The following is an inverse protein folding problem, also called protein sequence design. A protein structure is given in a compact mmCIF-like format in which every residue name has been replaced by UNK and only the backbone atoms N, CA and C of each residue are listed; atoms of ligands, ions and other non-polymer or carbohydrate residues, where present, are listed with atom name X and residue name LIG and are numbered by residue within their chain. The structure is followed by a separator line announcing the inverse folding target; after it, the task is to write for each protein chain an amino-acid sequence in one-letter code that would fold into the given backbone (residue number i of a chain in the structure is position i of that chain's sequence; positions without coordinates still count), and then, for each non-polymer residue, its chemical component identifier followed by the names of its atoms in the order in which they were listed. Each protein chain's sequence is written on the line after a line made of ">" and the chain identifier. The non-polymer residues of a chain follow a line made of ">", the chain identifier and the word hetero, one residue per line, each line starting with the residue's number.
data_IF_636510826978
#
_entry.id   IF_636510826978
#
_cell.length_a   1.000
_cell.length_b   1.000
_cell.length_c   1.000
_cell.angle_alpha   90.00
_cell.angle_beta   90.00
_cell.angle_gamma   90.00
#
_symmetry.space_group_name_H-M   'P 1'
#
loop_
_entity.id
_entity.type
_entity.pdbx_description
1 polymer ?
#
# COMPACT_ATOMS: atom_id res chain seq x y z
N UNK A 1 -47.30 5.88 12.56
CA UNK A 1 -47.57 6.05 11.42
C UNK A 1 -46.23 5.96 10.49
N UNK A 2 -45.99 5.09 9.74
CA UNK A 2 -44.83 5.17 9.11
C UNK A 2 -46.35 5.24 7.41
N UNK A 3 -45.87 6.22 6.54
CA UNK A 3 -46.10 6.93 5.70
C UNK A 3 -45.73 5.61 4.34
N UNK A 4 -46.85 4.87 4.06
CA UNK A 4 -46.78 4.12 2.67
C UNK A 4 -46.42 5.00 1.62
N UNK A 5 -45.19 5.18 1.79
CA UNK A 5 -44.31 5.98 0.20
C UNK A 5 -44.91 4.78 -0.95
N UNK A 6 -45.73 4.76 -2.27
CA UNK A 6 -45.95 4.22 -2.94
C UNK A 6 -44.43 3.15 -3.11
N UNK A 7 -45.21 1.90 -2.73
CA UNK A 7 -44.36 0.24 -2.63
C UNK A 7 -43.54 0.34 -3.94
N UNK A 8 -43.76 0.57 -4.93
CA UNK A 8 -43.39 0.46 -6.39
C UNK A 8 -41.81 1.44 -6.22
N UNK A 9 -41.68 2.45 -5.90
CA UNK A 9 -40.47 3.39 -5.63
C UNK A 9 -39.61 3.03 -4.98
N UNK A 10 -39.95 2.31 -3.93
CA UNK A 10 -39.19 1.83 -2.57
C UNK A 10 -38.32 0.52 -3.22
N UNK A 11 -38.54 0.02 -3.93
CA UNK A 11 -38.82 -1.21 -4.39
C UNK A 11 -37.62 -1.16 -5.21
N UNK A 12 -38.11 -0.16 -6.37
CA UNK A 12 -37.04 0.45 -7.30
C UNK A 12 -35.50 1.31 -7.12
N UNK A 13 -35.68 1.70 -5.52
CA UNK A 13 -34.44 2.14 -4.47
C UNK A 13 -33.79 1.13 -4.84
N UNK A 14 -34.52 0.04 -3.87
CA UNK A 14 -33.40 -0.95 -3.52
C UNK A 14 -33.12 -1.78 -4.52
N UNK A 15 -33.55 -1.79 -5.23
CA UNK A 15 -32.54 -2.76 -6.68
C UNK A 15 -31.39 -1.85 -7.46
N UNK A 16 -31.89 -0.47 -7.36
CA UNK A 16 -30.44 0.41 -7.36
C UNK A 16 -29.62 0.12 -6.44
N UNK A 17 -29.74 0.31 -5.37
CA UNK A 17 -28.53 -0.21 -3.95
C UNK A 17 -28.24 -1.06 -4.48
N UNK A 18 -29.02 -2.52 -4.80
CA UNK A 18 -28.10 -3.75 -4.71
C UNK A 18 -27.29 -3.44 -5.57
N UNK A 19 -27.48 -3.28 -7.22
CA UNK A 19 -26.92 -3.23 -8.26
C UNK A 19 -25.25 -2.09 -7.86
N UNK A 20 -25.33 -1.07 -7.18
CA UNK A 20 -24.06 -0.32 -7.14
C UNK A 20 -23.48 -1.15 -6.23
N UNK A 21 -23.95 -1.79 -4.84
CA UNK A 21 -22.84 -2.73 -4.12
C UNK A 21 -22.44 -4.77 -4.98
N UNK A 22 -23.21 -4.43 -5.91
CA UNK A 22 -22.59 -5.51 -6.84
C UNK A 22 -21.24 -5.17 -7.33
N UNK A 23 -21.65 -3.71 -7.80
CA UNK A 23 -20.68 -3.20 -8.65
C UNK A 23 -19.30 -2.89 -7.49
N UNK A 24 -19.46 -2.72 -6.71
CA UNK A 24 -18.43 -2.04 -5.73
C UNK A 24 -17.61 -3.49 -5.69
N UNK A 25 -18.37 -4.58 -4.95
CA UNK A 25 -18.12 -5.79 -5.16
C UNK A 25 -17.19 -6.41 -5.70
N UNK A 26 -17.68 -5.95 -7.18
CA UNK A 26 -16.59 -6.47 -8.72
C UNK A 26 -15.19 -5.79 -8.29
N UNK A 27 -15.24 -4.32 -8.05
CA UNK A 27 -14.22 -3.46 -7.95
C UNK A 27 -13.03 -3.62 -7.04
N UNK A 28 -14.00 -4.48 -5.78
CA UNK A 28 -13.13 -5.00 -4.43
C UNK A 28 -12.07 -6.22 -4.92
N UNK A 29 -13.14 -7.26 -5.75
CA UNK A 29 -12.66 -8.63 -6.51
C UNK A 29 -11.16 -8.15 -7.27
N UNK A 30 -11.28 -7.41 -8.01
CA UNK A 30 -10.57 -7.09 -8.92
C UNK A 30 -9.38 -6.41 -8.25
N UNK A 31 -9.34 -5.23 -7.67
CA UNK A 31 -8.33 -4.43 -6.47
C UNK A 31 -7.88 -5.55 -6.22
N UNK A 32 -8.44 -6.37 -5.51
CA UNK A 32 -7.83 -7.53 -4.76
C UNK A 32 -6.85 -8.64 -5.31
N UNK A 33 -7.39 -8.98 -6.45
CA UNK A 33 -6.65 -9.87 -7.40
C UNK A 33 -5.16 -9.02 -7.88
N UNK A 34 -5.50 -8.12 -8.31
CA UNK A 34 -4.13 -6.61 -8.57
C UNK A 34 -3.19 -6.98 -6.92
N UNK A 35 -3.97 -6.70 -6.08
CA UNK A 35 -2.91 -6.62 -4.82
C UNK A 35 -2.35 -7.99 -4.75
N UNK A 36 -3.00 -8.88 -5.05
CA UNK A 36 -2.61 -10.02 -4.67
C UNK A 36 -1.26 -10.47 -6.14
N UNK A 37 -0.91 -9.88 -6.53
CA UNK A 37 0.22 -10.34 -7.61
C UNK A 37 1.05 -9.36 -7.39
N UNK A 38 0.94 -8.16 -6.61
CA UNK A 38 2.04 -7.50 -5.68
C UNK A 38 3.17 -7.78 -5.08
N UNK A 39 4.32 -7.60 -5.16
CA UNK A 39 5.53 -8.18 -4.45
C UNK A 39 5.04 -8.07 -2.77
N UNK A 40 4.42 -6.53 -2.87
CA UNK A 40 4.74 -5.48 -1.98
C UNK A 40 3.40 -6.65 -1.01
N UNK A 41 3.02 -8.00 -0.68
CA UNK A 41 2.01 -8.19 0.00
C UNK A 41 2.58 -9.34 0.31
N UNK A 42 3.66 -9.91 -0.12
CA UNK A 42 4.58 -11.22 0.33
C UNK A 42 5.08 -10.94 0.98
N UNK A 43 5.47 -9.43 1.13
CA UNK A 43 7.01 -8.61 2.63
C UNK A 43 6.45 -8.23 3.71
N UNK A 44 4.72 -7.72 3.85
CA UNK A 44 4.48 -7.64 4.80
C UNK A 44 3.55 -8.42 6.15
N UNK A 45 4.18 -9.61 5.44
CA UNK A 45 3.32 -11.13 5.70
C UNK A 45 1.78 -11.06 5.44
N UNK A 46 1.39 -10.11 4.69
CA UNK A 46 -0.29 -9.95 4.14
C UNK A 46 -0.45 -10.70 2.78
N UNK A 47 0.20 -11.95 2.78
CA UNK A 47 -0.07 -12.74 2.26
C UNK A 47 -1.62 -12.74 1.81
N UNK A 48 -2.21 -12.72 3.05
CA UNK A 48 -3.80 -13.08 3.14
C UNK A 48 -4.31 -11.95 3.21
N UNK A 49 -3.63 -10.67 2.92
CA UNK A 49 -4.84 -9.26 2.69
C UNK A 49 -5.54 -9.51 1.12
N UNK A 50 -4.97 -9.09 0.15
CA UNK A 50 -5.78 -9.76 -1.16
C UNK A 50 -6.78 -10.74 -1.31
N UNK A 51 -6.38 -12.07 -0.58
CA UNK A 51 -7.90 -12.94 -0.03
C UNK A 51 -9.18 -12.21 0.47
N UNK A 52 -8.64 -11.69 1.42
CA UNK A 52 -9.72 -11.20 2.30
C UNK A 52 -10.63 -9.90 1.50
N UNK A 53 -9.35 -9.39 0.92
CA UNK A 53 -10.25 -8.40 -0.45
C UNK A 53 -11.38 -8.89 -0.97
N UNK A 54 -10.73 -10.10 -1.82
CA UNK A 54 -11.71 -11.08 -2.64
C UNK A 54 -12.90 -11.35 -2.31
N UNK A 55 -12.33 -12.18 -0.92
CA UNK A 55 -13.86 -13.02 -0.05
C UNK A 55 -14.67 -12.04 0.37
N UNK A 56 -14.19 -10.55 0.79
CA UNK A 56 -15.11 -9.74 0.69
C UNK A 56 -16.02 -9.12 -0.44
N UNK A 57 -15.56 -8.94 -1.01
CA UNK A 57 -16.18 -8.18 -2.60
C UNK A 57 -17.18 -9.58 -3.18
N UNK A 58 -16.50 -10.95 -2.85
CA UNK A 58 -17.68 -11.83 -3.28
C UNK A 58 -18.99 -12.16 -2.41
N UNK A 59 -18.86 -11.70 -1.16
CA UNK A 59 -19.79 -12.11 -0.06
C UNK A 59 -20.66 -10.46 -0.65
N UNK A 60 -20.18 -9.30 -0.52
CA UNK A 60 -20.53 -8.26 -0.88
C UNK A 60 -22.33 -8.51 -2.39
N UNK A 61 -21.19 -9.11 -2.94
CA UNK A 61 -22.43 -9.80 -4.14
C UNK A 61 -23.24 -10.31 -3.78
N UNK A 62 -22.82 -11.68 -3.02
CA UNK A 62 -23.43 -12.36 -2.65
C UNK A 62 -24.86 -12.19 -1.63
N UNK A 63 -24.69 -11.41 -0.77
CA UNK A 63 -25.73 -10.54 -0.01
C UNK A 63 -26.54 -9.75 -1.02
N UNK A 64 -26.32 -8.87 -1.89
CA UNK A 64 -26.94 -7.90 -2.94
C UNK A 64 -27.52 -8.84 -3.82
N UNK A 65 -26.97 -9.87 -4.11
CA UNK A 65 -28.18 -10.50 -5.35
C UNK A 65 -29.07 -11.62 -4.12
N UNK A 66 -28.87 -11.23 -3.28
CA UNK A 66 -30.16 -12.44 -2.47
C UNK A 66 -30.84 -10.97 -1.76
N UNK A 67 -30.59 -10.17 -1.91
CA UNK A 67 -31.72 -8.78 -1.11
C UNK A 67 -32.29 -8.33 -2.80
N UNK A 68 -31.40 -8.40 -3.97
CA UNK A 68 -32.26 -8.14 -5.35
C UNK A 68 -33.29 -9.66 -5.82
N UNK A 69 -32.88 -10.86 -5.28
CA UNK A 69 -34.19 -11.55 -5.57
C UNK A 69 -35.34 -11.86 -4.59
N UNK A 70 -34.75 -11.54 -3.14
CA UNK A 70 -35.69 -11.23 -1.89
C UNK A 70 -36.57 -10.21 -2.44
N UNK A 71 -36.33 -8.91 -3.00
CA UNK A 71 -37.33 -7.63 -3.52
C UNK A 71 -37.83 -8.26 -4.53
N UNK A 72 -37.59 -8.78 -5.59
CA UNK A 72 -37.98 -9.30 -7.17
C UNK A 72 -39.36 -10.16 -6.55
N UNK A 73 -39.01 -11.20 -5.84
CA UNK A 73 -39.77 -12.31 -5.56
C UNK A 73 -40.66 -12.42 -4.29
N UNK A 74 -40.43 -11.33 -3.75
CA UNK A 74 -41.31 -10.97 -2.38
C UNK A 74 -41.13 -12.06 -1.16
N UNK A 75 -39.90 -12.57 -1.49
CA UNK A 75 -40.09 -13.51 -0.44
C UNK A 75 -39.14 -12.96 0.80
N UNK A 76 -39.98 -13.37 1.90
CA UNK A 76 -40.02 -12.53 3.09
C UNK A 76 -38.17 -13.05 4.02
N UNK A 77 -38.01 -14.20 3.84
CA UNK A 77 -36.97 -14.92 4.31
C UNK A 77 -35.82 -14.53 3.72
N UNK A 78 -35.76 -14.38 2.42
CA UNK A 78 -34.31 -13.86 1.69
C UNK A 78 -34.15 -12.53 1.96
N UNK A 79 -35.17 -11.72 2.34
CA UNK A 79 -35.17 -9.86 2.31
C UNK A 79 -34.75 -10.05 3.99
N UNK A 80 -35.36 -10.80 4.94
CA UNK A 80 -34.86 -10.71 6.28
C UNK A 80 -33.22 -11.47 6.80
N UNK A 81 -32.59 -11.91 5.93
CA UNK A 81 -31.23 -12.49 5.34
C UNK A 81 -30.63 -11.14 5.31
N UNK A 82 -31.24 -10.77 4.14
CA UNK A 82 -30.30 -9.40 3.69
C UNK A 82 -30.72 -8.56 4.41
N UNK A 83 -31.55 -8.12 5.12
CA UNK A 83 -31.30 -7.07 6.37
C UNK A 83 -29.88 -7.48 6.91
N UNK A 84 -30.46 -8.46 7.68
CA UNK A 84 -29.40 -8.70 8.70
C UNK A 84 -27.65 -8.53 8.18
N UNK A 85 -27.43 -9.12 7.27
CA UNK A 85 -26.25 -9.01 6.34
C UNK A 85 -26.01 -7.53 6.52
N UNK A 86 -26.71 -6.46 5.85
CA UNK A 86 -26.64 -5.11 5.78
C UNK A 86 -26.61 -4.36 7.24
N UNK A 87 -26.59 -5.00 7.86
CA UNK A 87 -26.84 -4.47 9.36
C UNK A 87 -25.31 -4.79 10.03
N UNK A 88 -24.80 -5.51 9.69
CA UNK A 88 -23.58 -5.94 10.59
C UNK A 88 -22.36 -5.63 9.54
N UNK A 89 -22.81 -5.44 8.06
CA UNK A 89 -21.64 -4.54 7.03
C UNK A 89 -21.51 -3.19 7.06
N UNK A 90 -23.46 -2.79 7.85
CA UNK A 90 -23.04 -1.42 7.73
C UNK A 90 -22.25 -1.15 9.42
N UNK A 91 -22.22 -1.77 10.44
CA UNK A 91 -21.55 -1.90 11.53
C UNK A 91 -20.53 -1.30 11.03
N UNK A 92 -19.88 -2.52 10.51
CA UNK A 92 -18.22 -2.63 9.99
C UNK A 92 -17.65 -1.64 9.72
N UNK A 93 -18.62 -0.98 8.71
CA UNK A 93 -17.93 0.49 7.76
C UNK A 93 -17.85 1.31 8.65
N UNK A 94 -18.98 1.41 9.57
CA UNK A 94 -18.77 2.79 9.98
C UNK A 94 -17.52 2.56 11.29
N UNK A 95 -17.45 1.73 11.59
CA UNK A 95 -16.45 1.53 13.09
C UNK A 95 -15.13 1.53 12.38
N UNK A 96 -14.73 1.33 10.66
CA UNK A 96 -13.64 1.05 10.24
C UNK A 96 -13.69 2.83 9.78
N UNK A 97 -14.16 3.49 9.56
CA UNK A 97 -14.63 5.07 8.87
C UNK A 97 -14.02 5.72 10.37
N UNK A 98 -14.46 5.35 11.23
CA UNK A 98 -13.74 6.01 12.79
C UNK A 98 -12.34 5.62 13.19
N UNK A 99 -12.43 4.55 12.85
CA UNK A 99 -11.11 3.89 13.15
C UNK A 99 -9.74 4.77 12.17
N UNK A 100 -10.02 4.87 11.11
CA UNK A 100 -9.54 5.37 9.97
C UNK A 100 -9.08 6.76 10.31
N UNK A 101 -10.57 8.10 11.06
CA UNK A 101 -10.21 8.92 10.96
C UNK A 101 -9.08 9.32 12.50
N UNK A 102 -9.50 8.41 13.23
CA UNK A 102 -8.39 8.41 14.74
C UNK A 102 -7.18 8.00 14.42
N UNK A 103 -6.98 6.90 13.42
CA UNK A 103 -5.58 6.64 12.98
C UNK A 103 -5.11 7.66 11.73
N UNK A 104 -5.45 8.63 11.83
CA UNK A 104 -5.21 9.94 11.43
C UNK A 104 -4.61 10.92 12.33
N UNK A 105 -5.42 10.92 13.33
CA UNK A 105 -4.26 11.23 14.56
C UNK A 105 -3.17 10.98 14.95
N UNK A 106 -3.58 9.57 14.98
CA UNK A 106 -1.79 8.25 15.70
C UNK A 106 -0.85 8.78 14.68
N UNK A 107 -1.25 8.79 13.77
CA UNK A 107 -0.08 8.90 11.97
C UNK A 107 0.42 10.12 12.39
N UNK A 108 -0.10 11.31 12.71
CA UNK A 108 0.74 12.88 13.12
C UNK A 108 1.71 12.44 14.33
N UNK A 109 1.10 11.85 15.36
CA UNK A 109 1.95 11.67 16.78
C UNK A 109 2.96 11.17 16.52
N UNK A 110 3.38 9.82 15.77
CA UNK A 110 3.87 9.06 15.84
C UNK A 110 4.86 9.18 14.26
N UNK A 111 4.57 9.25 12.71
CA UNK A 111 5.27 9.88 11.90
C UNK A 111 6.04 11.64 11.83
N UNK A 112 4.70 12.36 12.64
CA UNK A 112 5.37 13.75 12.59
C UNK A 112 6.40 14.25 13.28
N UNK A 113 7.13 13.51 14.26
CA UNK A 113 8.74 13.44 14.58
C UNK A 113 9.82 12.46 14.45
N UNK A 114 10.90 13.01 14.08
CA UNK A 114 11.91 12.33 13.67
C UNK A 114 12.16 11.44 14.16
N UNK A 115 12.25 11.54 15.56
CA UNK A 115 13.13 11.08 16.36
C UNK A 115 12.15 9.69 16.99
N UNK A 116 10.71 10.18 16.73
CA UNK A 116 9.70 8.87 17.33
C UNK A 116 10.18 7.58 15.65
N UNK A 117 10.12 8.71 14.38
CA UNK A 117 10.52 8.07 13.41
C UNK A 117 11.88 6.87 13.79
N UNK A 118 12.94 7.09 14.15
CA UNK A 118 13.83 6.44 14.63
C UNK A 118 13.89 5.15 15.57
N UNK A 119 13.08 5.45 16.21
CA UNK A 119 12.86 4.30 18.09
C UNK A 119 11.91 3.56 17.40
N UNK A 120 11.00 4.00 16.38
CA UNK A 120 10.04 2.75 15.56
C UNK A 120 10.62 2.06 14.48
N UNK A 121 11.27 2.89 14.04
CA UNK A 121 11.74 2.46 12.64
C UNK A 121 13.39 2.15 12.31
N UNK A 122 13.93 2.10 13.57
CA UNK A 122 15.75 2.27 13.56
C UNK A 122 16.35 0.89 12.42
N UNK A 123 15.58 0.36 12.35
CA UNK A 123 16.97 -1.08 11.11
C UNK A 123 16.47 -0.39 9.95
N UNK A 124 15.27 0.41 9.80
CA UNK A 124 14.84 0.86 8.29
C UNK A 124 15.91 2.13 8.41
N UNK A 125 15.79 2.81 9.41
CA UNK A 125 16.35 3.87 9.22
C UNK A 125 18.24 3.88 8.62
N UNK A 126 18.63 3.01 10.30
CA UNK A 126 19.81 2.01 9.24
C UNK A 126 20.26 1.60 8.31
N UNK A 127 19.51 1.57 7.61
CA UNK A 127 19.41 0.56 6.34
C UNK A 127 19.95 1.58 5.69
N UNK A 128 19.07 2.82 5.71
CA UNK A 128 19.29 3.83 4.36
C UNK A 128 20.55 4.57 5.18
N UNK A 129 21.04 4.56 6.49
CA UNK A 129 22.27 5.47 6.80
C UNK A 129 23.39 4.14 5.89
N UNK A 130 23.34 3.06 6.12
CA UNK A 130 24.57 2.12 5.26
C UNK A 130 23.96 2.31 4.23
N UNK A 131 23.48 2.60 3.31
CA UNK A 131 23.37 3.27 1.49
C UNK A 131 23.80 3.76 1.49
N UNK A 132 23.80 5.55 2.27
CA UNK A 132 24.63 6.71 2.07
C UNK A 132 26.01 6.11 1.84
N UNK A 133 26.71 5.57 3.06
CA UNK A 133 27.77 4.99 2.95
C UNK A 133 28.38 4.17 1.86
N UNK A 134 28.25 3.54 0.94
CA UNK A 134 28.19 2.60 0.06
C UNK A 134 27.88 3.16 -1.16
N UNK A 135 26.40 3.06 -1.79
CA UNK A 135 25.90 3.96 -2.90
C UNK A 135 26.67 5.21 -3.52
N UNK A 136 26.88 4.80 -4.72
CA UNK A 136 27.72 6.01 -5.61
C UNK A 136 29.30 6.11 -4.84
N UNK A 137 29.40 5.37 -3.85
CA UNK A 137 31.26 5.39 -3.70
C UNK A 137 31.93 4.17 -4.90
N UNK A 138 33.14 3.78 -4.64
CA UNK A 138 33.83 3.20 -5.28
C UNK A 138 33.44 1.77 -4.73
N UNK A 139 32.84 1.53 -3.33
CA UNK A 139 32.38 0.14 -2.77
C UNK A 139 30.78 -0.32 -3.55
N UNK A 140 30.21 0.74 -4.25
CA UNK A 140 29.26 0.78 -4.53
C UNK A 140 28.88 1.29 -6.45
N UNK A 141 29.76 1.04 -7.17
CA UNK A 141 29.40 2.43 -8.16
C UNK A 141 27.81 2.39 -8.67
N UNK A 142 27.33 3.76 -8.92
CA UNK A 142 26.13 4.18 -9.59
C UNK A 142 26.20 4.51 -10.56
N UNK A 143 25.10 3.56 -11.65
CA UNK A 143 24.98 4.22 -13.17
C UNK A 143 23.97 5.86 -12.64
N UNK A 144 24.89 7.00 -13.14
CA UNK A 144 24.74 8.48 -13.14
C UNK A 144 24.59 8.70 -14.51
N UNK A 145 23.54 9.00 -15.11
CA UNK A 145 22.64 9.69 -16.24
C UNK A 145 22.68 10.73 -16.26
N UNK A 146 21.57 11.15 -15.00
CA UNK A 146 21.13 12.66 -14.80
C UNK A 146 21.87 13.44 -14.57
N UNK A 147 21.87 14.66 -15.17
CA UNK A 147 23.05 16.15 -14.75
C UNK A 147 22.97 16.81 -13.40
N UNK A 148 21.90 16.57 -12.58
CA UNK A 148 21.76 17.17 -11.17
C UNK A 148 22.43 15.78 -10.22
N UNK A 149 22.08 14.28 -10.58
CA UNK A 149 23.20 13.96 -10.14
C UNK A 149 24.60 13.54 -9.88
N UNK A 150 25.14 14.24 -11.58
CA UNK A 150 26.58 14.06 -11.50
C UNK A 150 27.12 15.28 -10.62
N UNK A 151 26.52 16.41 -10.59
CA UNK A 151 26.77 17.50 -9.61
C UNK A 151 26.90 17.14 -8.40
N UNK A 152 25.79 16.49 -8.37
CA UNK A 152 25.23 16.28 -6.38
C UNK A 152 26.41 15.19 -5.64
N UNK A 153 27.05 13.79 -6.97
CA UNK A 153 27.73 12.96 -6.40
C UNK A 153 29.11 14.18 -6.29
N UNK A 154 29.59 14.66 -7.28
CA UNK A 154 30.88 15.67 -7.86
C UNK A 154 30.87 16.53 -5.99
N UNK A 155 29.92 16.71 -5.45
CA UNK A 155 30.22 17.71 -4.39
C UNK A 155 30.04 17.40 -2.62
N UNK A 156 28.67 16.48 -3.04
CA UNK A 156 28.12 15.64 -1.60
C UNK A 156 28.66 14.41 -1.18
N UNK A 157 29.15 13.48 -2.26
CA UNK A 157 29.75 12.14 -1.72
C UNK A 157 31.20 12.73 -1.52
N UNK A 158 31.67 11.69 -0.14
CA UNK A 158 33.30 11.40 -0.52
C UNK A 158 33.37 10.65 -1.12
N UNK A 159 34.58 10.35 -2.21
CA UNK A 159 35.14 9.82 -3.34
C UNK A 159 34.44 9.21 -4.19
N UNK A 160 33.62 10.37 -4.55
CA UNK A 160 32.34 10.12 -5.47
C UNK A 160 32.62 8.90 -6.91
N UNK A 161 32.00 7.54 -6.91
CA UNK A 161 32.55 7.05 -8.20
C UNK A 161 31.49 6.56 -8.76
N UNK A 162 31.07 7.18 -10.02
CA UNK A 162 30.00 6.46 -10.88
C UNK A 162 30.28 6.41 -12.44
N UNK A 163 29.51 5.21 -13.31
CA UNK A 163 29.52 5.71 -14.47
C UNK A 163 28.48 5.97 -15.10
N UNK A 164 28.52 6.51 -16.33
CA UNK A 164 27.48 7.17 -17.09
C UNK A 164 26.63 5.51 -18.18
N UNK A 165 27.40 4.33 -18.43
CA UNK A 165 27.20 3.60 -18.75
C UNK A 165 26.51 1.92 -18.51
N UNK A 166 27.23 1.79 -17.27
CA UNK A 166 26.97 0.41 -16.00
C UNK A 166 26.97 1.55 -14.87
N UNK A 167 26.80 0.52 -13.88
CA UNK A 167 26.75 0.79 -12.34
C UNK A 167 25.39 0.35 -11.59
N UNK A 168 25.32 0.70 -10.51
CA UNK A 168 23.76 0.17 -9.49
C UNK A 168 22.94 1.43 -10.15
N UNK A 169 21.90 0.72 -10.62
CA UNK A 169 20.94 2.26 -10.11
C UNK A 169 19.97 2.42 -9.06
N UNK A 170 20.19 1.02 -8.12
CA UNK A 170 19.83 1.20 -6.51
C UNK A 170 20.64 0.73 -6.06
N UNK A 171 20.71 0.47 -4.83
CA UNK A 171 21.52 -0.23 -4.12
C UNK A 171 21.45 -1.75 -3.96
N UNK A 172 20.30 -1.94 -4.01
CA UNK A 172 20.13 -3.05 -4.33
C UNK A 172 20.27 -4.20 -5.18
N UNK A 173 20.98 -3.81 -6.67
CA UNK A 173 21.61 -3.72 -7.51
C UNK A 173 23.48 -3.62 -7.92
N UNK A 174 23.66 -3.45 -6.65
CA UNK A 174 25.11 -2.92 -6.20
C UNK A 174 25.77 -4.19 -6.72
N UNK A 175 27.06 -3.74 -7.85
CA UNK A 175 28.45 -4.56 -7.78
C UNK A 175 29.85 -4.05 -7.04
N UNK A 176 30.20 -4.66 -6.25
CA UNK A 176 31.63 -3.92 -5.55
C UNK A 176 32.80 -4.29 -6.33
N UNK A 177 32.25 -5.61 -7.29
CA UNK A 177 33.39 -5.69 -8.35
C UNK A 177 33.34 -4.92 -9.21
N UNK A 178 32.47 -4.29 -10.02
CA UNK A 178 32.66 -3.28 -11.00
C UNK A 178 33.75 -2.08 -11.23
N UNK A 179 33.98 -1.18 -9.98
CA UNK A 179 35.13 -0.38 -9.89
C UNK A 179 36.63 -1.20 -9.95
N UNK A 180 37.18 -2.61 -9.82
CA UNK A 180 38.32 -3.22 -9.82
C UNK A 180 38.83 -2.81 -11.15
N UNK A 181 38.45 -3.29 -11.87
CA UNK A 181 38.80 -3.25 -13.84
C UNK A 181 39.65 -2.06 -14.16
N UNK A 182 39.04 -0.72 -13.40
CA UNK A 182 39.27 0.24 -14.07
C UNK A 182 39.82 1.32 -13.22
N UNK A 183 40.02 1.15 -11.78
CA UNK A 183 40.80 1.89 -10.78
C UNK A 183 42.19 1.22 -10.62
N UNK A 184 43.03 2.00 -10.06
CA UNK A 184 44.78 1.43 -9.91
C UNK A 184 45.08 0.87 -8.45
N UNK A 185 45.96 0.09 -8.80
CA UNK A 185 46.37 -1.01 -7.26
C UNK A 185 46.21 -0.73 -6.15
N UNK A 186 45.78 0.77 -5.52
CA UNK A 186 45.86 1.03 -4.43
C UNK A 186 44.12 1.15 -4.25
N UNK A 187 44.15 1.34 -4.70
CA UNK A 187 42.32 1.56 -4.99
C UNK A 187 41.74 -0.01 -5.27
N UNK A 188 42.16 -0.40 -6.34
CA UNK A 188 42.00 -2.38 -5.86
C UNK A 188 42.52 -2.76 -4.44
N UNK A 189 43.53 -2.25 -3.79
CA UNK A 189 43.71 -3.13 -2.06
C UNK A 189 42.62 -2.87 -1.44
N UNK A 190 42.02 -1.55 -1.87
CA UNK A 190 40.88 -0.91 -0.81
C UNK A 190 39.80 -1.55 -0.81
N UNK A 191 39.11 -1.60 -1.85
CA UNK A 191 37.57 -2.58 -2.68
C UNK A 191 38.05 -3.75 -1.63
N UNK A 192 39.12 -4.70 -2.58
CA UNK A 192 38.94 -5.81 -1.94
C UNK A 192 39.42 -6.15 -0.59
N UNK A 193 40.39 -5.14 0.22
CA UNK A 193 39.85 -5.22 1.62
C UNK A 193 38.42 -5.13 2.11
N UNK A 194 37.94 -3.97 1.75
CA UNK A 194 36.46 -3.32 2.22
C UNK A 194 35.22 -4.95 2.22
N UNK A 195 35.34 -5.61 0.94
CA UNK A 195 35.07 -6.94 0.64
C UNK A 195 35.13 -8.08 1.67
N UNK A 196 36.16 -7.95 1.85
CA UNK A 196 36.93 -9.24 2.96
C UNK A 196 36.15 -8.83 4.49
N UNK A 197 36.62 -7.31 4.90
CA UNK A 197 36.20 -6.73 6.15
C UNK A 197 34.82 -6.76 5.94
N UNK A 198 33.73 -6.23 5.56
CA UNK A 198 32.66 -5.92 5.52
C UNK A 198 31.54 -7.10 4.92
N UNK A 199 31.83 -7.88 3.81
CA UNK A 199 31.37 -8.81 3.18
C UNK A 199 31.68 -9.86 3.78
N UNK A 200 32.85 -10.30 4.66
CA UNK A 200 33.13 -11.78 5.15
C UNK A 200 33.62 -12.59 4.02
N UNK A 201 33.58 -11.85 2.85
CA UNK A 201 34.02 -13.03 1.29
C UNK A 201 35.70 -13.09 1.32
N UNK A 202 36.10 -14.07 0.80
CA UNK A 202 37.61 -14.12 0.27
C UNK A 202 37.73 -13.96 -1.45
N UNK A 203 37.96 -12.50 -1.73
CA UNK A 203 37.90 -12.31 -2.97
C UNK A 203 39.51 -11.38 -3.46
N UNK A 204 39.55 -11.97 -4.52
CA UNK A 204 40.78 -11.43 -4.97
C UNK A 204 41.04 -10.50 -6.96
N UNK A 205 42.12 -9.91 -6.94
CA UNK A 205 42.14 -8.75 -8.33
C UNK A 205 41.35 -9.73 -9.64
N UNK A 206 42.25 -11.02 -9.56
CA UNK A 206 41.39 -12.16 -10.39
C UNK A 206 40.31 -12.25 -10.56
N UNK A 207 39.99 -12.67 -9.54
CA UNK A 207 38.46 -13.16 -9.36
C UNK A 207 37.78 -12.54 -8.12
N UNK A 208 36.89 -11.64 -8.35
CA UNK A 208 36.13 -11.19 -7.78
C UNK A 208 34.35 -11.39 -8.56
N UNK A 209 33.55 -12.49 -7.60
CA UNK A 209 32.34 -12.36 -8.27
C UNK A 209 31.67 -12.96 -6.94
N UNK A 210 31.56 -11.11 -6.24
CA UNK A 210 29.98 -11.20 -5.55
C UNK A 210 28.82 -10.79 -6.56
N UNK A 211 28.08 -11.58 -5.74
CA UNK A 211 26.52 -11.67 -6.70
C UNK A 211 26.00 -10.23 -5.47
N UNK A 212 25.02 -10.04 -6.39
CA UNK A 212 24.36 -9.01 -5.81
C UNK A 212 22.92 -9.01 -4.18
N UNK A 213 22.84 -11.11 -4.09
CA UNK A 213 22.76 -11.49 -3.29
C UNK A 213 23.36 -11.35 -2.15
N UNK A 214 24.50 -11.33 -2.46
CA UNK A 214 25.96 -12.18 -1.34
C UNK A 214 26.02 -10.62 -0.72
N UNK A 215 26.05 -9.47 -1.48
CA UNK A 215 25.96 -8.21 -1.33
C UNK A 215 24.87 -7.65 0.08
N UNK A 216 23.97 -8.12 -0.87
CA UNK A 216 22.87 -7.90 0.15
C UNK A 216 22.69 -8.34 1.78
N UNK A 217 23.23 -9.72 1.09
CA UNK A 217 22.86 -10.41 2.78
C UNK A 217 23.89 -10.11 3.96
N UNK A 218 25.01 -9.70 3.18
CA UNK A 218 26.42 -9.66 4.27
C UNK A 218 26.02 -8.58 4.80
N UNK A 219 25.82 -7.36 3.84
CA UNK A 219 26.32 -6.15 4.13
C UNK A 219 24.89 -5.44 4.73
N UNK A 220 23.75 -5.90 5.28
CA UNK A 220 22.63 -5.36 5.74
C UNK A 220 22.69 -6.88 6.46
N UNK A 221 21.38 -6.09 7.56
CA UNK A 221 21.16 -6.93 8.51
C UNK A 221 20.14 -8.21 7.94
N UNK A 222 19.23 -8.70 8.55
CA UNK A 222 18.22 -9.64 8.23
C UNK A 222 16.80 -8.89 8.69
N UNK A 223 17.21 -7.68 9.55
CA UNK A 223 16.34 -6.65 10.30
C UNK A 223 16.06 -5.45 9.64
N UNK A 224 17.25 -4.96 8.94
CA UNK A 224 17.06 -4.21 7.90
C UNK A 224 16.45 -4.80 6.58
N UNK A 225 16.89 -5.78 5.88
CA UNK A 225 16.70 -6.35 5.16
C UNK A 225 14.83 -6.13 4.28
N UNK A 226 14.34 -6.77 5.65
CA UNK A 226 12.38 -6.83 5.95
C UNK A 226 11.97 -5.69 5.19
N UNK A 227 12.76 -4.18 5.19
CA UNK A 227 12.10 -2.69 5.03
C UNK A 227 12.55 -2.54 3.06
N UNK A 228 13.27 -3.24 2.56
CA UNK A 228 13.97 -2.75 1.73
C UNK A 228 12.27 -2.37 0.39
N UNK A 229 11.74 -3.60 0.46
CA UNK A 229 10.91 -3.50 -0.38
C UNK A 229 9.82 -2.19 -0.64
N UNK A 230 9.43 -2.04 1.28
CA UNK A 230 8.60 -1.17 1.60
C UNK A 230 9.67 0.45 1.01
N UNK A 231 10.93 0.20 1.35
CA UNK A 231 11.43 1.76 1.25
C UNK A 231 11.43 1.63 -0.51
N UNK A 232 11.69 0.68 -1.33
CA UNK A 232 11.82 0.89 -2.54
C UNK A 232 10.28 1.16 -3.32
N UNK A 233 9.28 1.09 -2.71
CA UNK A 233 7.81 0.90 -3.17
C UNK A 233 7.51 2.63 -2.73
N UNK A 234 8.37 2.90 -1.57
CA UNK A 234 7.87 4.61 -0.88
C UNK A 234 8.44 5.08 -2.10
N UNK A 235 9.88 5.09 -1.98
CA UNK A 235 10.80 5.96 -3.45
C UNK A 235 10.03 6.27 -4.57
N UNK A 236 9.55 5.03 -5.11
CA UNK A 236 8.88 4.80 -6.30
C UNK A 236 7.53 5.57 -6.32
N UNK A 237 6.78 6.12 -5.31
CA UNK A 237 5.71 6.10 -5.03
C UNK A 237 5.36 7.69 -4.88
N UNK A 238 6.37 7.66 -3.62
CA UNK A 238 6.41 9.09 -3.14
C UNK A 238 8.35 9.60 -3.62
N UNK A 239 8.13 10.65 -4.23
CA UNK A 239 9.43 11.70 -4.76
C UNK A 239 10.09 12.33 -3.31
N UNK A 240 10.03 10.84 -2.72
CA UNK A 240 11.34 10.94 -1.02
C UNK A 240 12.69 10.23 -1.37
N UNK A 241 13.46 10.43 -0.55
CA UNK A 241 14.22 9.64 -0.28
C UNK A 241 15.12 9.56 0.97
N UNK A 242 15.29 8.54 1.85
CA UNK A 242 15.46 8.14 3.18
C UNK A 242 14.23 8.07 3.37
N UNK A 243 13.77 6.92 4.94
CA UNK A 243 12.95 7.19 5.76
C UNK A 243 12.44 8.14 6.63
N UNK A 244 13.41 8.82 7.57
CA UNK A 244 13.24 9.07 8.74
C UNK A 244 13.83 10.64 8.84
N UNK A 245 15.12 10.89 7.72
CA UNK A 245 16.13 11.91 7.55
C UNK A 245 15.73 11.98 5.92
N UNK A 246 15.60 13.34 5.54
CA UNK A 246 15.92 13.17 4.05
C UNK A 246 17.08 13.35 3.28
N UNK A 247 17.21 12.87 1.86
CA UNK A 247 18.36 12.19 1.57
C UNK A 247 18.51 13.11 0.04
N UNK A 248 19.82 13.29 -0.93
CA UNK A 248 19.57 13.67 -2.00
C UNK A 248 19.87 13.40 -3.09
N UNK A 249 19.92 11.68 -2.71
CA UNK A 249 19.75 11.01 -3.76
C UNK A 249 18.66 9.54 -3.57
N UNK A 250 18.02 9.09 -4.37
CA UNK A 250 17.17 7.96 -4.16
C UNK A 250 17.84 6.83 -3.87
N UNK A 251 17.75 5.88 -3.03
CA UNK A 251 18.82 4.86 -2.86
C UNK A 251 17.99 3.30 -3.06
N UNK A 252 16.81 3.73 -2.75
CA UNK A 252 15.96 2.10 -3.35
C UNK A 252 15.72 2.26 -4.15
N UNK A 253 14.88 2.67 -4.89
CA UNK A 253 14.53 2.82 -6.44
C UNK A 253 15.95 3.86 -7.33
N UNK A 254 15.36 3.88 -8.56
CA UNK A 254 16.54 4.55 -9.88
C UNK A 254 17.05 5.89 -9.24
N UNK A 255 18.25 5.83 -8.92
CA UNK A 255 19.24 6.94 -8.38
C UNK A 255 18.74 8.46 -9.77
N UNK A 256 18.78 8.46 -10.72
CA UNK A 256 17.96 8.93 -12.19
C UNK A 256 17.18 9.63 -11.99
N UNK A 257 16.23 8.93 -11.12
CA UNK A 257 14.55 10.25 -10.91
C UNK A 257 14.68 11.44 -10.48
N UNK A 258 15.94 11.86 -10.09
CA UNK A 258 16.49 13.04 -10.08
C UNK A 258 16.40 13.68 -8.96
N UNK A 259 15.98 14.96 -8.29
CA UNK A 259 16.17 15.49 -6.67
C UNK A 259 14.75 14.99 -6.23
N UNK A 260 15.09 14.24 -5.03
CA UNK A 260 13.86 13.88 -4.00
C UNK A 260 13.71 14.82 -3.19
N UNK A 261 12.59 15.25 -2.90
CA UNK A 261 11.96 16.29 -2.25
C UNK A 261 12.01 16.96 -1.19
N UNK A 262 11.40 15.34 -0.19
CA UNK A 262 11.87 15.45 1.11
C UNK A 262 12.42 13.79 1.79
N UNK A 263 12.09 13.83 3.07
CA UNK A 263 12.11 12.29 3.49
C UNK A 263 10.92 11.81 3.26
N UNK A 264 10.77 10.52 3.52
CA UNK A 264 9.87 9.51 3.06
C UNK A 264 8.83 9.44 4.12
N UNK A 265 9.13 9.54 5.15
CA UNK A 265 7.89 9.74 6.64
C UNK A 265 6.85 10.71 6.28
N UNK A 266 7.67 12.18 5.98
CA UNK A 266 7.12 13.19 5.88
C UNK A 266 6.04 13.45 4.89
N UNK A 267 5.99 12.22 3.34
CA UNK A 267 5.52 12.52 2.38
C UNK A 267 4.12 11.22 2.66
N UNK A 268 4.74 10.38 3.38
CA UNK A 268 3.73 9.37 3.80
C UNK A 268 2.79 10.01 4.96
N UNK A 269 3.33 10.81 5.51
CA UNK A 269 2.19 11.51 7.06
C UNK A 269 1.59 12.32 5.83
N UNK A 270 1.81 13.32 5.09
CA UNK A 270 0.82 14.47 4.70
C UNK A 270 -0.26 13.41 3.22
N UNK A 271 0.28 12.33 2.80
CA UNK A 271 -0.30 11.41 2.32
C UNK A 271 -1.63 10.50 2.83
N UNK A 272 -1.30 9.97 4.10
CA UNK A 272 -2.23 9.88 5.05
C UNK A 272 -3.18 11.12 6.17
N UNK A 273 -2.76 11.86 5.97
CA UNK A 273 -3.44 12.90 6.90
C UNK A 273 -4.32 13.56 5.59
N UNK A 274 -3.81 13.81 4.14
CA UNK A 274 -5.02 14.21 3.19
C UNK A 274 -6.02 13.39 2.48
N UNK A 275 -5.30 11.96 3.02
CA UNK A 275 -6.33 10.66 2.19
C UNK A 275 -7.15 10.07 3.28
N UNK A 276 -6.58 10.21 4.58
CA UNK A 276 -7.69 9.22 5.40
C UNK A 276 -8.99 9.90 6.25
N UNK A 277 -8.47 11.27 5.69
CA UNK A 277 -10.14 12.23 6.69
C UNK A 277 -10.43 11.98 5.33
N UNK A 278 -10.27 11.99 4.67
CA UNK A 278 -11.44 12.11 3.01
C UNK A 278 -11.72 10.08 3.30
N UNK A 279 -11.17 8.96 3.30
CA UNK A 279 -11.87 7.43 2.82
C UNK A 279 -12.85 7.35 4.59
N UNK A 280 -12.05 7.80 5.62
CA UNK A 280 -13.01 7.68 6.87
C UNK A 280 -14.44 8.51 6.53
N UNK A 281 -14.35 9.23 6.22
CA UNK A 281 -15.97 10.67 5.82
C UNK A 281 -16.92 9.92 4.89
N UNK A 282 -15.91 9.29 3.48
CA UNK A 282 -16.25 8.59 2.71
C UNK A 282 -17.16 6.71 3.29
N UNK A 283 -16.31 6.75 3.82
CA UNK A 283 -16.98 5.61 4.50
C UNK A 283 -17.75 5.20 5.20
N UNK A 284 -17.92 6.22 5.87
CA UNK A 284 -19.07 6.67 7.13
C UNK A 284 -20.48 7.14 6.32
N UNK A 285 -20.52 8.18 4.92
CA UNK A 285 -21.21 8.33 4.69
C UNK A 285 -21.81 6.69 3.71
N UNK A 286 -20.90 6.19 3.89
CA UNK A 286 -21.49 4.97 3.15
C UNK A 286 -22.32 4.12 3.81
N UNK A 287 -21.36 3.73 5.38
CA UNK A 287 -22.34 3.41 6.37
C UNK A 287 -23.87 3.96 6.75
N UNK A 288 -24.14 4.79 6.50
CA UNK A 288 -25.19 5.68 6.70
C UNK A 288 -26.06 5.49 5.58
N UNK A 289 -25.37 5.46 4.36
CA UNK A 289 -26.44 5.12 3.37
C UNK A 289 -27.31 3.55 3.18
N UNK A 290 -26.36 2.59 3.74
CA UNK A 290 -26.65 1.32 4.27
C UNK A 290 -27.48 1.18 4.88
N UNK A 291 -27.38 1.67 6.05
CA UNK A 291 -28.53 2.32 7.31
C UNK A 291 -29.84 2.27 6.40
N UNK A 292 -29.66 3.63 5.52
CA UNK A 292 -31.15 3.82 5.23
C UNK A 292 -31.79 2.75 3.94
N UNK A 293 -30.58 2.12 3.37
CA UNK A 293 -31.09 0.86 2.83
C UNK A 293 -32.38 -0.11 3.55
N UNK A 294 -31.24 -0.28 4.44
CA UNK A 294 -31.92 -1.10 5.88
C UNK A 294 -33.09 -0.35 6.00
N UNK A 295 -33.76 0.67 6.26
CA UNK A 295 -34.94 1.17 6.92
C UNK A 295 -36.25 0.98 5.52
N UNK A 296 -35.55 1.26 4.05
CA UNK A 296 -36.47 1.22 2.97
C UNK A 296 -36.48 -0.79 3.03
N UNK A 297 -35.56 -1.88 3.35
CA UNK A 297 -36.05 -3.04 3.56
C UNK A 297 -37.12 -3.41 4.17
N UNK A 298 -36.72 -2.71 5.72
CA UNK A 298 -37.74 -2.72 6.68
C UNK A 298 -38.73 -2.39 6.49
N UNK A 299 -38.91 -1.77 5.62
CA UNK A 299 -40.60 -1.11 5.58
C UNK A 299 -41.38 -1.88 4.25
N UNK A 300 -40.16 -2.47 3.78
CA UNK A 300 -40.74 -3.68 2.48
C UNK A 300 -41.39 -4.26 3.14
N UNK A 301 -40.55 -5.17 4.04
CA UNK A 301 -40.60 -6.29 4.74
C UNK A 301 -42.28 -6.53 5.40
N UNK A 302 -42.12 -5.71 6.67
CA UNK A 302 -42.93 -5.12 7.38
C UNK A 302 -44.61 -4.53 7.08
N UNK A 303 -44.80 -4.03 5.80
CA UNK A 303 -46.02 -3.80 5.00
C UNK A 303 -46.44 -4.50 4.70
N UNK A 304 -47.49 -5.46 5.17
CA UNK A 304 -48.55 -6.26 4.06
C UNK A 304 -48.96 -5.78 3.31
N UNK A 305 -48.69 -6.41 2.39
CA UNK A 305 -49.89 -5.58 1.16
C UNK A 305 -51.17 -6.11 1.54
N UNK A 306 -52.24 -4.88 1.28
CA UNK A 306 -53.57 -5.29 1.22
C UNK A 306 -53.90 -5.99 0.18
N UNK A 307 -54.06 -6.98 0.87
CA UNK A 307 -54.95 -8.28 -0.48
C UNK A 307 -56.20 -7.03 -0.74
N UNK A 308 -56.25 -6.94 -1.87
CA UNK A 308 -57.37 -6.87 -3.19
C UNK A 308 -58.30 -7.26 -2.48
N UNK A 309 -59.23 -7.65 -1.48
CA UNK A 309 -60.36 -7.89 -1.15
C UNK A 309 -60.95 -7.65 -2.35
N UNK A 310 -60.93 -8.90 -3.69
CA UNK A 310 -61.73 -8.82 -5.07
C UNK A 310 -63.10 -9.11 -4.50
N UNK A 311 -63.78 -8.37 -4.65
CA UNK A 311 -65.32 -8.43 -4.68
C UNK A 311 -65.56 -10.20 -5.83
N UNK A 312 -65.75 -11.06 -5.35
CA UNK A 312 -66.52 -12.06 -5.67
C UNK A 312 -67.71 -12.25 -4.86
N UNK A 313 -68.16 -10.95 -4.35
CA UNK A 313 -69.90 -10.93 -4.46
C UNK A 313 -70.70 -11.42 -5.79
N UNK A 314 -70.08 -12.19 -6.51
CA UNK A 314 -71.17 -12.65 -7.46
C UNK A 314 -71.67 -13.99 -6.72
N UNK A 315 -73.22 -13.58 -6.26
CA UNK A 315 -74.60 -13.53 -6.80
C UNK A 315 -74.52 -13.47 -7.97
#
# INVERSE_FOLDING_TARGET
>A
MCCCCAPKCLKFLIFIACVLIIGIGAVLIWAGYQLQNSIFLDLLEFAYAGYIIIACGAALILVSFLGFIGTWKEKKLLEAIFIIFIILIAIIIIAFGAVVIYARQVADDYLGNKEDCHNQFGDADDATQKVVEALCTLYCPCLATDAYLINYIAVNVTEPYSFSDQGAENVLDCDPCLAIPVVNTTLQDEIIQWINEKLKMDVSIDDCSVTTSQYKDEYFTSDMRKYFPLLKWVEENFKCSGLCYPRGLYMFSDVNNGEPENSCITEINDWAQSNFLAYGIVSIIFGFYLVLVLFMSCTVCCCPKKKKTDEESKS
#
